data_IF_427562746406
#
_entry.id   IF_427562746406
#
_cell.length_a   1.000
_cell.length_b   1.000
_cell.length_c   1.000
_cell.angle_alpha   90.00
_cell.angle_beta   90.00
_cell.angle_gamma   90.00
#
_symmetry.space_group_name_H-M   'P 1'
#
loop_
_entity.id
_entity.type
_entity.pdbx_description
1 polymer ?
#
# COMPACT_ATOMS: atom_id res chain seq x y z
N UNK A 1 17.97 1.41 12.44
CA UNK A 1 17.89 1.94 11.02
C UNK A 1 15.93 1.93 10.62
N UNK A 2 15.78 2.45 9.67
CA UNK A 2 14.29 2.37 9.25
C UNK A 2 14.39 1.73 8.39
N UNK A 3 13.75 0.69 7.33
CA UNK A 3 13.24 0.25 6.34
C UNK A 3 12.33 0.37 5.62
N UNK A 4 12.15 0.82 4.47
CA UNK A 4 11.29 1.32 3.40
C UNK A 4 11.10 0.47 2.46
N UNK A 5 10.51 0.10 1.63
CA UNK A 5 9.82 -0.61 0.60
C UNK A 5 9.26 0.27 -0.47
N UNK A 6 9.73 0.28 -1.51
CA UNK A 6 8.49 0.63 -2.57
C UNK A 6 7.65 -0.49 -3.82
N UNK A 7 6.21 -0.27 -3.15
CA UNK A 7 5.47 -1.95 -3.88
C UNK A 7 4.91 -1.00 -5.01
N UNK A 8 5.58 -1.95 -6.36
CA UNK A 8 4.82 -1.87 -7.97
C UNK A 8 4.20 -3.07 -8.23
N UNK A 9 3.22 -2.22 -8.57
CA UNK A 9 2.30 -3.92 -9.51
C UNK A 9 2.61 -4.20 -10.97
N UNK A 10 3.71 -3.28 -11.42
CA UNK A 10 3.74 -3.11 -12.77
C UNK A 10 4.93 -4.56 -13.01
N UNK A 11 4.08 -5.29 -14.06
CA UNK A 11 4.75 -6.80 -13.96
C UNK A 11 5.77 -6.60 -15.23
N UNK A 12 5.81 -5.18 -15.69
CA UNK A 12 7.07 -5.20 -16.82
C UNK A 12 8.42 -4.81 -15.78
N UNK A 13 8.14 -4.39 -14.68
CA UNK A 13 9.16 -4.21 -13.76
C UNK A 13 10.42 -5.25 -13.50
N UNK A 14 9.43 -6.80 -13.41
CA UNK A 14 10.25 -8.08 -13.39
C UNK A 14 11.23 -8.14 -13.44
N UNK A 15 11.09 -7.63 -15.13
CA UNK A 15 12.85 -8.04 -15.84
C UNK A 15 13.85 -7.38 -15.25
N UNK A 16 13.96 -6.54 -14.41
CA UNK A 16 14.98 -4.97 -14.00
C UNK A 16 14.93 -5.47 -12.33
N UNK A 17 14.03 -5.77 -12.06
CA UNK A 17 13.74 -6.40 -10.28
C UNK A 17 13.61 -7.05 -9.67
N UNK A 18 13.82 -7.55 -8.91
CA UNK A 18 13.59 -9.07 -7.85
C UNK A 18 12.44 -8.53 -7.24
N UNK A 19 10.99 -8.58 -7.47
CA UNK A 19 9.94 -7.90 -7.21
C UNK A 19 9.06 -9.28 -6.33
N UNK A 20 8.64 -8.74 -5.33
CA UNK A 20 7.63 -9.72 -4.79
C UNK A 20 6.81 -10.19 -5.58
N UNK A 21 5.87 -11.02 -5.47
CA UNK A 21 4.41 -11.13 -5.83
C UNK A 21 3.54 -10.51 -4.73
N UNK A 22 3.68 -9.89 -3.68
CA UNK A 22 2.83 -9.40 -2.44
C UNK A 22 3.77 -9.13 -1.76
N UNK A 23 3.34 -7.83 -0.94
CA UNK A 23 4.10 -7.31 0.20
C UNK A 23 4.37 -8.91 1.27
N UNK A 24 3.10 -9.48 1.77
CA UNK A 24 3.65 -10.51 2.68
C UNK A 24 4.19 -11.54 2.25
N UNK A 25 4.82 -11.72 1.05
CA UNK A 25 6.26 -12.45 0.88
C UNK A 25 7.53 -12.21 1.13
N UNK A 26 7.43 -10.53 1.35
CA UNK A 26 8.57 -10.00 1.58
C UNK A 26 9.50 -10.52 2.80
N UNK A 27 10.14 -11.01 3.00
CA UNK A 27 11.29 -11.35 3.99
C UNK A 27 11.99 -10.75 5.08
N UNK A 28 12.05 -9.50 4.95
CA UNK A 28 12.38 -8.70 6.18
C UNK A 28 11.17 -7.59 6.52
N UNK A 29 11.31 -7.09 7.82
CA UNK A 29 10.35 -6.31 8.52
C UNK A 29 10.59 -4.87 7.76
N UNK A 30 9.78 -4.45 7.67
CA UNK A 30 9.52 -3.08 6.63
C UNK A 30 9.01 -1.82 7.56
N UNK A 31 9.49 -1.10 7.69
CA UNK A 31 8.58 0.18 8.51
C UNK A 31 7.41 0.32 7.51
N UNK A 32 7.35 1.02 6.05
CA UNK A 32 7.33 1.81 5.41
C UNK A 32 6.96 1.67 4.14
N UNK A 33 5.95 1.85 3.59
CA UNK A 33 5.92 1.14 2.09
C UNK A 33 5.39 2.70 1.61
N UNK A 34 5.53 2.67 -0.05
CA UNK A 34 5.23 3.60 -0.78
C UNK A 34 4.81 2.65 -1.78
N UNK A 35 3.15 2.93 -1.75
CA UNK A 35 2.25 2.13 -2.91
C UNK A 35 2.83 3.01 -4.55
N UNK A 36 2.48 2.36 -5.31
CA UNK A 36 2.41 3.00 -6.76
C UNK A 36 1.77 2.04 -7.46
N UNK A 37 0.32 1.94 -7.29
CA UNK A 37 -0.20 0.96 -7.60
C UNK A 37 -1.96 1.35 -8.08
N UNK A 38 -2.67 0.58 -9.24
CA UNK A 38 -4.05 1.31 -9.15
C UNK A 38 -4.74 0.95 -8.34
N UNK A 39 -5.88 2.15 -8.31
CA UNK A 39 -6.51 2.20 -7.17
C UNK A 39 -7.09 1.78 -6.61
N UNK A 40 -7.81 0.99 -7.58
CA UNK A 40 -9.00 -0.60 -7.03
C UNK A 40 -7.71 -1.66 -6.19
N UNK A 41 -6.61 -1.83 -6.01
CA UNK A 41 -5.92 -2.12 -5.47
C UNK A 41 -5.59 -1.53 -4.59
N UNK A 42 -5.29 -0.82 -4.34
CA UNK A 42 -4.51 -0.46 -3.08
C UNK A 42 -4.84 -0.60 -1.94
N UNK A 43 -6.88 -0.74 -1.76
CA UNK A 43 -7.14 -1.05 -0.88
C UNK A 43 -6.58 -2.62 0.10
N UNK A 44 -6.33 -3.09 -0.78
CA UNK A 44 -5.60 -4.32 -0.57
C UNK A 44 -4.51 -4.54 -0.16
N UNK A 45 -3.76 -3.91 -0.80
CA UNK A 45 -2.60 -3.65 -0.27
C UNK A 45 -1.98 -2.92 0.96
N UNK A 46 -2.76 -1.64 1.37
CA UNK A 46 -3.20 -1.04 2.82
C UNK A 46 -3.10 -2.34 3.60
N UNK A 47 -4.38 -3.00 3.77
CA UNK A 47 -4.47 -3.98 4.33
C UNK A 47 -3.64 -5.15 4.49
N UNK A 48 -2.47 -5.78 3.53
CA UNK A 48 -1.35 -6.26 3.65
C UNK A 48 -0.60 -5.74 4.21
N UNK A 49 -0.05 -4.31 4.04
CA UNK A 49 0.64 -4.03 4.89
C UNK A 49 0.79 -3.95 6.65
N UNK A 50 -0.87 -3.39 7.09
CA UNK A 50 -1.33 -3.46 7.75
C UNK A 50 -1.39 -4.85 8.65
N UNK A 51 -1.44 -6.27 8.06
CA UNK A 51 -1.38 -7.72 8.40
C UNK A 51 0.31 -7.95 8.78
N UNK A 52 0.91 -7.26 8.10
CA UNK A 52 2.60 -7.16 8.24
C UNK A 52 2.94 -6.82 9.26
N UNK A 53 2.03 -5.74 9.81
CA UNK A 53 2.30 -4.98 11.16
C UNK A 53 3.26 -3.44 11.00
N UNK A 54 3.64 -2.84 9.67
CA UNK A 54 4.12 -1.84 9.05
C UNK A 54 3.51 -0.90 10.02
N UNK A 55 4.54 0.10 10.16
CA UNK A 55 3.94 1.83 10.61
C UNK A 55 3.31 2.59 9.88
N UNK A 56 3.97 2.83 8.18
CA UNK A 56 3.30 4.14 7.65
C UNK A 56 3.20 2.99 5.75
N UNK A 57 2.41 3.90 5.26
CA UNK A 57 1.82 3.64 3.74
C UNK A 57 2.08 4.86 3.24
N UNK A 58 2.70 4.92 2.47
CA UNK A 58 2.88 6.08 1.78
C UNK A 58 1.71 6.12 0.65
N UNK A 59 0.75 6.65 -0.36
CA UNK A 59 -0.15 6.26 -1.24
C UNK A 59 0.01 7.67 -2.12
N UNK A 60 0.96 7.42 -3.36
CA UNK A 60 1.14 7.59 -4.82
C UNK A 60 0.12 7.70 -5.01
N UNK A 61 -0.30 6.96 -5.39
CA UNK A 61 -1.87 6.85 -6.45
C UNK A 61 -2.42 7.31 -6.38
N UNK A 62 -2.90 8.35 -7.56
CA UNK A 62 -4.65 9.15 -7.84
C UNK A 62 -5.80 8.51 -8.16
N UNK A 63 -6.97 8.31 -7.85
CA UNK A 63 -8.10 7.82 -8.33
C UNK A 63 -9.21 7.73 -6.96
N UNK A 64 -8.75 8.38 -6.12
CA UNK A 64 -9.89 8.11 -4.72
C UNK A 64 -10.76 9.31 -4.51
N UNK A 65 -10.98 10.11 -3.54
CA UNK A 65 -12.13 11.29 -2.65
C UNK A 65 -11.86 12.44 -4.18
N UNK A 66 -10.95 12.63 -4.84
CA UNK A 66 -10.95 13.74 -5.94
C UNK A 66 -11.63 13.07 -7.01
N UNK A 67 -12.05 12.32 -6.95
CA UNK A 67 -13.11 11.57 -8.19
C UNK A 67 -14.54 11.45 -8.26
N UNK A 68 -14.78 11.66 -7.05
CA UNK A 68 -16.35 11.78 -6.68
C UNK A 68 -16.48 10.93 -5.80
N UNK A 69 -17.81 9.99 -5.34
CA UNK A 69 -18.47 9.37 -4.28
C UNK A 69 -17.78 8.22 -4.16
N UNK A 70 -17.57 7.02 -4.97
CA UNK A 70 -16.72 5.89 -5.53
C UNK A 70 -15.08 6.01 -4.95
N UNK A 71 -14.46 7.03 -5.72
CA UNK A 71 -13.27 7.11 -4.56
C UNK A 71 -13.37 7.46 -3.38
N UNK A 72 -14.22 8.30 -2.67
CA UNK A 72 -14.53 8.22 -1.43
C UNK A 72 -14.58 7.14 -0.64
N UNK A 73 -15.79 6.72 -1.17
CA UNK A 73 -15.46 5.21 0.03
C UNK A 73 -14.58 4.31 0.06
N UNK A 74 -13.82 4.51 -1.74
CA UNK A 74 -12.40 3.64 -1.52
C UNK A 74 -11.33 4.35 0.01
N UNK A 75 -11.31 5.78 0.06
CA UNK A 75 -10.43 6.67 0.58
C UNK A 75 -11.13 6.23 2.18
N UNK A 76 -12.23 5.87 2.60
CA UNK A 76 -12.30 5.73 3.45
C UNK A 76 -12.29 4.81 4.36
N UNK A 77 -12.23 3.60 3.53
CA UNK A 77 -12.22 1.75 4.14
C UNK A 77 -10.12 2.50 4.16
N UNK A 78 -9.58 2.60 3.39
CA UNK A 78 -8.41 3.04 3.43
C UNK A 78 -7.99 3.51 5.11
N UNK A 79 -8.45 4.74 5.10
CA UNK A 79 -8.45 5.31 6.62
C UNK A 79 -9.22 4.38 7.73
N UNK A 80 -10.08 3.39 7.72
CA UNK A 80 -10.94 2.76 8.77
C UNK A 80 -9.73 1.45 8.44
N UNK A 81 -9.30 0.79 7.67
CA UNK A 81 -8.37 -0.21 8.10
C UNK A 81 -6.74 0.80 8.85
N UNK A 82 -6.45 1.60 8.24
CA UNK A 82 -5.45 2.43 9.23
C UNK A 82 -5.85 2.32 10.49
N UNK A 83 -6.85 3.05 10.60
CA UNK A 83 -7.19 3.15 12.04
C UNK A 83 -6.88 2.10 13.15
N UNK A 84 -7.65 0.84 12.13
CA UNK A 84 -8.05 -0.40 12.95
C UNK A 84 -6.69 -1.38 13.14
N UNK A 85 -5.72 -0.96 12.46
CA UNK A 85 -4.30 -1.68 12.94
C UNK A 85 -3.12 -0.68 13.17
N UNK A 86 -3.52 0.51 13.67
CA UNK A 86 -2.58 1.98 14.34
C UNK A 86 -1.55 1.97 12.87
N UNK A 87 -1.64 2.22 11.75
CA UNK A 87 -0.89 2.17 10.66
C UNK A 87 -1.13 3.50 10.06
N UNK A 88 -0.03 4.50 10.01
CA UNK A 88 -0.30 5.89 9.37
C UNK A 88 -0.20 5.69 7.67
N UNK A 89 -1.68 6.41 7.30
CA UNK A 89 -1.16 6.25 5.79
C UNK A 89 -0.90 7.62 5.59
N UNK A 90 -0.32 8.53 4.66
CA UNK A 90 0.15 9.61 3.67
C UNK A 90 -0.10 9.88 2.66
#
# INVERSE_FOLDING_TARGET
>A
MRRYLIVLLAPLLNQYLRLNQNIKATPRDIDVAILMTPPDSTLQVVQDCAEKGMKGVIVFTAGFGERGAEGKKIEQEICRVARSRSIRVI
#
